data_IF_272042747672
#
_entry.id   IF_272042747672
#
_cell.length_a   1.000
_cell.length_b   1.000
_cell.length_c   1.000
_cell.angle_alpha   90.00
_cell.angle_beta   90.00
_cell.angle_gamma   90.00
#
_symmetry.space_group_name_H-M   'P 1'
#
loop_
_entity.id
_entity.type
_entity.pdbx_description
1 polymer ?
#
# COMPACT_ATOMS: atom_id res chain seq x y z
N UNK A 1 36.22 -38.46 -30.78
CA UNK A 1 34.79 -37.37 -31.11
C UNK A 1 35.32 -37.39 -29.43
N UNK A 2 35.70 -35.73 -29.09
CA UNK A 2 35.86 -35.59 -27.71
C UNK A 2 35.66 -34.17 -28.24
N UNK A 3 34.58 -33.48 -28.04
CA UNK A 3 34.57 -32.14 -28.00
C UNK A 3 34.54 -31.23 -26.75
N UNK A 4 35.44 -30.40 -26.52
CA UNK A 4 35.98 -29.99 -25.35
C UNK A 4 34.66 -28.29 -25.39
N UNK A 5 33.66 -28.28 -25.23
CA UNK A 5 33.27 -27.00 -25.06
C UNK A 5 33.92 -25.97 -24.47
N UNK A 6 34.53 -24.56 -24.79
CA UNK A 6 34.82 -23.57 -24.38
C UNK A 6 33.85 -22.46 -23.27
N UNK A 7 33.96 -22.40 -21.99
CA UNK A 7 33.39 -21.59 -21.40
C UNK A 7 34.18 -20.39 -21.55
N UNK A 8 33.59 -19.45 -22.19
CA UNK A 8 34.15 -17.64 -22.39
C UNK A 8 33.01 -17.00 -21.38
N UNK A 9 33.99 -16.92 -20.44
CA UNK A 9 34.58 -16.03 -18.80
C UNK A 9 34.48 -14.42 -19.69
N UNK A 10 33.77 -14.21 -20.00
CA UNK A 10 33.84 -12.54 -19.74
C UNK A 10 34.03 -12.18 -18.87
N UNK A 11 35.22 -11.28 -18.86
CA UNK A 11 36.02 -10.02 -17.86
C UNK A 11 34.97 -9.11 -17.74
N UNK A 12 34.19 -8.78 -16.76
CA UNK A 12 33.04 -7.14 -16.06
C UNK A 12 33.95 -6.30 -16.16
N UNK A 13 34.64 -5.75 -16.67
CA UNK A 13 35.33 -4.65 -15.73
C UNK A 13 34.80 -3.66 -14.72
N UNK A 14 35.33 -3.47 -13.69
CA UNK A 14 34.72 -2.77 -12.51
C UNK A 14 34.24 -1.41 -12.49
N UNK A 15 32.94 -1.24 -12.97
CA UNK A 15 32.13 -0.17 -12.91
C UNK A 15 31.76 0.05 -11.14
N UNK A 16 31.71 1.26 -10.74
CA UNK A 16 30.88 1.14 -8.95
C UNK A 16 29.40 0.43 -9.00
N UNK A 17 29.54 -0.25 -8.39
CA UNK A 17 27.88 -1.28 -8.17
C UNK A 17 27.55 -0.53 -6.46
N UNK A 18 26.33 0.16 -6.64
CA UNK A 18 25.62 0.55 -5.99
C UNK A 18 25.27 -0.46 -5.03
N UNK A 19 24.64 -0.88 -3.61
CA UNK A 19 24.47 -2.31 -2.90
C UNK A 19 23.57 -2.00 -1.84
N UNK A 20 22.44 -2.33 -2.66
CA UNK A 20 20.84 -2.75 -1.59
C UNK A 20 21.04 -3.60 -0.87
N UNK A 21 21.22 -3.87 0.59
CA UNK A 21 20.75 -5.04 1.39
C UNK A 21 19.65 -4.95 2.02
N UNK A 22 18.66 -6.25 2.10
CA UNK A 22 18.19 -6.71 3.00
C UNK A 22 17.87 -8.18 3.07
N UNK A 23 17.51 -8.31 4.04
CA UNK A 23 17.55 -9.65 4.70
C UNK A 23 16.30 -10.43 4.49
N UNK A 24 15.85 -11.39 4.16
CA UNK A 24 14.53 -11.76 4.07
C UNK A 24 14.14 -13.01 5.26
N UNK A 25 13.12 -12.54 5.71
CA UNK A 25 12.33 -13.68 6.92
C UNK A 25 11.30 -14.15 5.86
N UNK A 26 11.12 -15.55 5.93
CA UNK A 26 9.79 -16.05 5.43
C UNK A 26 9.84 -17.52 6.45
N UNK A 27 8.43 -16.86 7.12
CA UNK A 27 8.21 -17.95 8.59
C UNK A 27 6.87 -18.90 7.89
N UNK A 28 6.85 -20.14 7.69
CA UNK A 28 5.45 -21.38 7.23
C UNK A 28 6.02 -22.11 6.75
N UNK A 29 6.24 -23.63 7.41
CA UNK A 29 5.74 -24.86 7.21
C UNK A 29 6.96 -25.84 5.96
N UNK A 30 7.91 -26.57 6.65
CA UNK A 30 8.80 -27.73 5.46
C UNK A 30 8.04 -28.02 4.17
N UNK A 31 8.02 -27.68 3.38
CA UNK A 31 8.44 -29.35 2.17
C UNK A 31 8.32 -29.12 0.95
N UNK A 32 9.88 -29.29 0.40
CA UNK A 32 10.80 -29.30 -0.50
C UNK A 32 10.42 -27.75 -1.41
N UNK A 33 11.52 -26.50 -1.38
CA UNK A 33 10.98 -25.31 -1.53
C UNK A 33 12.48 -25.07 -2.26
N UNK A 34 12.54 -26.11 -3.28
CA UNK A 34 13.98 -25.77 -4.38
C UNK A 34 13.59 -25.60 -5.74
N UNK A 35 13.41 -24.84 -6.44
CA UNK A 35 13.70 -24.16 -7.84
C UNK A 35 12.39 -23.65 -8.16
N UNK A 36 11.95 -22.79 -7.51
CA UNK A 36 10.21 -22.22 -8.05
C UNK A 36 11.26 -20.50 -8.13
N UNK A 37 10.80 -20.18 -9.45
CA UNK A 37 11.38 -18.58 -9.55
C UNK A 37 10.83 -17.62 -8.49
N UNK A 38 11.22 -16.37 -7.93
CA UNK A 38 10.88 -16.08 -6.47
C UNK A 38 10.43 -14.46 -7.57
N UNK A 39 9.55 -13.41 -7.16
CA UNK A 39 9.59 -12.09 -6.87
C UNK A 39 9.49 -11.47 -6.27
N UNK A 40 9.94 -10.41 -6.69
CA UNK A 40 9.61 -8.74 -5.94
C UNK A 40 9.91 -7.59 -6.43
N UNK A 41 9.17 -6.28 -5.89
CA UNK A 41 9.14 -5.09 -6.42
C UNK A 41 10.28 -4.47 -6.26
N UNK A 42 10.97 -3.46 -7.01
CA UNK A 42 12.06 -2.95 -6.84
C UNK A 42 11.64 -1.59 -7.64
N UNK A 43 12.12 -0.68 -6.94
CA UNK A 43 11.74 0.83 -7.40
C UNK A 43 13.70 1.43 -7.19
N UNK A 44 13.80 2.16 -8.99
CA UNK A 44 14.69 2.95 -8.92
C UNK A 44 14.50 4.28 -8.90
N UNK A 45 15.32 4.90 -8.25
CA UNK A 45 15.68 6.55 -8.66
C UNK A 45 16.73 7.23 -8.60
N UNK A 46 16.83 8.62 -9.23
CA UNK A 46 18.47 9.19 -9.44
C UNK A 46 18.24 9.51 -8.06
N UNK A 47 19.58 10.89 -7.46
CA UNK A 47 19.82 11.57 -6.63
C UNK A 47 18.57 12.47 -6.33
N UNK A 48 18.25 12.98 -7.22
CA UNK A 48 17.08 13.99 -6.81
C UNK A 48 15.93 12.98 -6.68
N UNK A 49 15.51 11.70 -6.33
CA UNK A 49 14.33 11.26 -6.19
C UNK A 49 13.14 10.90 -7.18
N UNK A 50 13.52 11.03 -8.35
CA UNK A 50 13.33 10.99 -9.70
C UNK A 50 13.55 9.56 -10.22
N UNK A 51 12.17 8.77 -10.45
CA UNK A 51 12.04 7.40 -11.02
C UNK A 51 12.89 7.17 -12.33
N UNK A 52 13.57 6.12 -12.32
CA UNK A 52 13.98 5.52 -13.63
C UNK A 52 13.93 4.37 -13.87
N UNK A 53 12.73 4.89 -15.01
CA UNK A 53 12.21 3.87 -15.83
C UNK A 53 12.51 2.87 -17.08
N UNK A 54 13.55 3.15 -17.56
CA UNK A 54 14.52 2.81 -18.52
C UNK A 54 15.16 1.67 -18.54
N UNK A 55 15.76 1.32 -17.23
CA UNK A 55 16.45 -0.37 -16.84
C UNK A 55 15.75 -1.38 -17.21
N UNK A 56 17.09 -1.98 -18.23
CA UNK A 56 16.92 -3.32 -18.48
C UNK A 56 17.48 -4.55 -17.57
N UNK A 57 17.04 -6.01 -17.87
CA UNK A 57 17.23 -7.11 -16.97
C UNK A 57 18.72 -7.05 -17.35
N UNK A 58 19.50 -6.73 -18.01
CA UNK A 58 20.89 -6.60 -18.01
C UNK A 58 21.53 -5.50 -16.98
N UNK A 59 20.33 -4.61 -16.45
CA UNK A 59 21.33 -3.37 -15.46
C UNK A 59 21.16 -3.82 -14.54
N UNK A 60 20.49 -4.70 -13.65
CA UNK A 60 20.19 -5.99 -12.37
C UNK A 60 20.42 -7.25 -12.24
N UNK A 61 21.56 -7.02 -11.13
CA UNK A 61 21.64 -8.33 -10.91
C UNK A 61 21.55 -8.61 -9.51
N UNK A 62 21.23 -10.15 -9.23
CA UNK A 62 20.86 -10.55 -8.02
C UNK A 62 21.31 -11.92 -7.41
N UNK A 63 22.15 -11.26 -6.39
CA UNK A 63 22.59 -12.58 -5.58
C UNK A 63 21.69 -13.27 -4.41
N UNK A 64 22.40 -14.04 -3.75
CA UNK A 64 21.75 -14.74 -2.77
C UNK A 64 23.02 -15.71 -1.96
N UNK A 65 22.86 -15.11 -0.88
CA UNK A 65 24.37 -15.34 0.21
C UNK A 65 25.64 -15.68 -0.82
N UNK A 66 25.55 -14.53 -1.57
CA UNK A 66 26.92 -14.08 -2.46
C UNK A 66 26.97 -15.03 -3.71
N UNK A 67 26.47 -15.57 -3.47
CA UNK A 67 26.23 -16.56 -5.18
C UNK A 67 25.18 -15.85 -6.48
N UNK A 68 25.88 -15.49 -7.76
CA UNK A 68 24.97 -14.95 -8.82
C UNK A 68 23.88 -15.82 -9.02
N UNK A 69 22.62 -15.24 -8.81
CA UNK A 69 21.33 -15.96 -9.03
C UNK A 69 20.68 -15.36 -10.66
N UNK A 70 20.23 -16.40 -10.89
CA UNK A 70 19.39 -16.19 -12.45
C UNK A 70 18.39 -15.21 -12.26
N UNK A 71 18.51 -13.52 -13.29
CA UNK A 71 17.72 -12.24 -12.88
C UNK A 71 16.60 -13.40 -14.26
N UNK A 72 15.76 -13.95 -14.32
CA UNK A 72 14.80 -14.33 -15.50
C UNK A 72 13.63 -13.06 -16.29
N UNK A 73 12.84 -12.63 -15.56
CA UNK A 73 12.46 -11.24 -16.11
C UNK A 73 12.87 -9.83 -14.65
N UNK A 74 12.83 -8.46 -15.89
CA UNK A 74 12.53 -7.30 -14.87
C UNK A 74 11.49 -6.12 -15.63
N UNK A 75 9.99 -6.44 -15.38
CA UNK A 75 9.32 -6.09 -16.00
C UNK A 75 8.38 -4.86 -15.14
N UNK A 76 8.05 -3.86 -16.06
CA UNK A 76 7.62 -2.45 -15.51
C UNK A 76 6.51 -2.55 -15.12
N UNK A 77 6.22 -1.23 -13.91
CA UNK A 77 4.97 -1.69 -13.13
C UNK A 77 4.05 -0.30 -12.93
N UNK A 78 2.84 -0.25 -13.95
CA UNK A 78 2.37 1.28 -14.15
C UNK A 78 1.09 0.92 -13.12
N UNK A 79 0.63 -0.08 -12.73
CA UNK A 79 -0.46 -0.08 -11.68
C UNK A 79 -0.86 1.24 -11.07
N UNK A 80 -1.77 2.23 -11.40
CA UNK A 80 -2.37 3.15 -10.05
C UNK A 80 -2.65 2.81 -9.51
N UNK A 81 -2.29 4.16 -8.05
CA UNK A 81 -2.61 4.09 -6.83
C UNK A 81 -4.71 4.18 -6.88
N UNK A 82 -5.07 3.11 -6.17
CA UNK A 82 -6.77 3.31 -5.87
C UNK A 82 -6.75 3.97 -4.58
N UNK A 83 -7.50 4.75 -4.58
CA UNK A 83 -7.83 5.18 -3.02
C UNK A 83 -9.44 5.40 -2.51
N UNK A 84 -9.67 4.21 -1.32
CA UNK A 84 -11.26 4.06 -0.89
C UNK A 84 -11.02 4.82 0.38
N UNK A 85 -11.71 5.67 0.27
CA UNK A 85 -12.22 6.76 1.70
C UNK A 85 -13.38 6.74 2.30
N UNK A 86 -13.10 5.59 3.72
CA UNK A 86 -14.78 5.82 4.44
C UNK A 86 -14.92 6.24 5.32
N UNK A 87 -15.83 7.35 5.56
CA UNK A 87 -16.40 8.36 5.70
C UNK A 87 -17.48 8.05 7.17
N UNK A 88 -17.39 8.11 8.49
CA UNK A 88 -17.90 7.95 9.64
C UNK A 88 -18.78 9.56 9.41
N UNK A 89 -20.37 9.08 8.76
CA UNK A 89 -21.76 10.03 9.04
C UNK A 89 -22.42 9.49 10.29
N UNK A 90 -22.32 8.43 11.54
CA UNK A 90 -22.56 8.56 12.24
C UNK A 90 -22.99 9.34 13.45
N UNK A 91 -23.85 9.17 14.40
CA UNK A 91 -24.56 10.84 15.32
C UNK A 91 -23.31 11.09 15.74
N UNK A 92 -22.07 10.69 16.59
CA UNK A 92 -21.04 11.50 16.18
C UNK A 92 -21.05 12.24 16.01
N UNK A 93 -20.45 12.24 14.27
CA UNK A 93 -19.82 12.82 13.67
C UNK A 93 -20.69 13.90 13.38
N UNK A 94 -21.83 14.50 12.99
CA UNK A 94 -22.76 15.41 12.89
C UNK A 94 -21.94 16.42 13.02
N UNK A 95 -20.86 17.07 14.12
CA UNK A 95 -20.89 18.42 14.63
C UNK A 95 -19.69 18.55 13.61
N UNK A 96 -18.76 17.48 12.94
CA UNK A 96 -17.92 18.01 12.29
C UNK A 96 -18.02 17.37 10.77
N UNK A 97 -19.42 17.22 10.26
CA UNK A 97 -19.03 16.59 9.12
C UNK A 97 -18.76 17.43 7.98
N UNK A 98 -19.00 18.76 8.13
CA UNK A 98 -19.19 20.44 7.12
C UNK A 98 -17.39 20.42 7.12
N UNK A 99 -16.49 19.99 7.82
CA UNK A 99 -15.00 20.16 8.07
C UNK A 99 -14.36 19.07 7.41
N UNK A 100 -15.33 17.99 7.72
CA UNK A 100 -14.75 16.64 6.78
C UNK A 100 -14.86 16.60 5.71
N UNK A 101 -16.50 16.96 4.83
CA UNK A 101 -16.44 17.43 3.65
C UNK A 101 -15.42 18.66 2.49
N UNK A 102 -15.35 19.85 3.53
CA UNK A 102 -14.17 20.85 3.08
C UNK A 102 -13.06 20.26 2.93
N UNK A 103 -12.54 19.47 3.98
CA UNK A 103 -11.31 18.54 3.81
C UNK A 103 -11.72 17.13 3.05
N UNK A 104 -12.37 17.08 2.67
CA UNK A 104 -12.11 15.85 1.49
C UNK A 104 -12.39 16.82 0.55
N UNK A 105 -12.92 17.49 -0.16
CA UNK A 105 -12.69 18.52 -1.24
C UNK A 105 -11.64 18.93 -1.36
N UNK A 106 -10.74 19.60 -0.22
CA UNK A 106 -8.93 19.64 -0.16
C UNK A 106 -8.25 18.60 -0.77
N UNK A 107 -8.69 17.13 -0.27
CA UNK A 107 -7.91 15.79 -0.59
C UNK A 107 -8.23 15.52 -1.62
N UNK A 108 -9.41 15.50 -2.43
CA UNK A 108 -9.35 14.94 -3.69
C UNK A 108 -8.58 16.25 -4.72
N UNK A 109 -8.94 17.25 -4.48
CA UNK A 109 -8.11 18.18 -5.20
C UNK A 109 -6.48 18.30 -5.02
N UNK A 110 -6.05 17.48 -4.30
CA UNK A 110 -4.47 17.75 -3.81
C UNK A 110 -4.04 16.26 -4.83
N UNK A 111 -5.01 15.42 -5.07
CA UNK A 111 -4.59 14.26 -5.09
C UNK A 111 -4.24 14.43 -6.77
N UNK A 112 -3.23 13.48 -7.42
CA UNK A 112 -2.78 13.74 -8.63
C UNK A 112 -4.06 13.33 -9.49
N UNK A 113 -4.20 13.32 -10.96
CA UNK A 113 -5.20 13.36 -12.01
C UNK A 113 -5.36 12.00 -12.01
N UNK A 114 -4.45 11.17 -12.28
CA UNK A 114 -4.76 9.54 -12.56
C UNK A 114 -5.05 8.83 -11.02
N UNK A 115 -4.84 9.04 -10.54
CA UNK A 115 -5.50 8.30 -9.32
C UNK A 115 -6.93 8.23 -8.29
N UNK A 116 -7.55 6.88 -9.04
CA UNK A 116 -8.84 6.85 -8.40
C UNK A 116 -9.35 6.76 -7.61
N UNK A 117 -10.47 7.38 -6.81
CA UNK A 117 -11.15 7.49 -5.62
C UNK A 117 -12.29 6.81 -5.55
N UNK A 118 -13.05 6.37 -4.36
CA UNK A 118 -13.86 5.51 -3.96
C UNK A 118 -14.76 6.71 -2.70
N UNK A 119 -15.58 6.36 -2.46
CA UNK A 119 -16.12 7.55 -1.28
C UNK A 119 -17.05 6.46 -0.83
N UNK A 120 -17.23 5.95 0.20
CA UNK A 120 -18.15 5.55 1.02
C UNK A 120 -18.40 6.05 2.50
N UNK A 121 -19.84 5.77 2.97
CA UNK A 121 -20.04 5.76 4.37
C UNK A 121 -19.83 4.83 5.24
N UNK A 122 -19.86 5.21 6.73
CA UNK A 122 -19.81 3.89 7.64
C UNK A 122 -20.55 3.88 8.92
N UNK A 123 -21.94 5.23 8.83
CA UNK A 123 -22.95 4.95 9.89
C UNK A 123 -23.82 4.45 9.89
N UNK A 124 -23.05 2.65 10.16
CA UNK A 124 -24.08 1.91 9.67
C UNK A 124 -23.26 0.77 8.47
N UNK A 125 -24.16 0.08 8.36
CA UNK A 125 -23.75 -0.72 7.34
C UNK A 125 -22.41 -0.20 6.15
N UNK A 126 -21.98 0.12 5.31
CA UNK A 126 -21.02 0.50 4.49
C UNK A 126 -21.69 1.15 3.15
N UNK A 127 -21.54 2.45 2.44
CA UNK A 127 -22.61 2.64 1.47
C UNK A 127 -21.45 3.17 0.76
N UNK A 128 -21.54 2.93 -0.30
CA UNK A 128 -20.49 3.96 -1.80
C UNK A 128 -21.77 4.60 -1.92
N UNK A 129 -20.69 5.61 -2.30
CA UNK A 129 -21.38 6.56 -3.16
C UNK A 129 -20.80 7.28 -4.60
N UNK A 130 -19.66 7.01 -4.78
CA UNK A 130 -18.90 6.74 -5.97
C UNK A 130 -17.76 5.72 -6.07
N UNK A 131 -18.26 5.04 -7.00
CA UNK A 131 -17.33 3.61 -7.03
C UNK A 131 -15.69 4.60 -7.29
N UNK A 132 -14.63 3.80 -7.47
CA UNK A 132 -13.36 4.05 -8.08
C UNK A 132 -13.31 4.82 -8.94
N UNK A 133 -12.80 6.00 -9.44
CA UNK A 133 -13.19 7.27 -10.25
C UNK A 133 -12.06 8.16 -10.37
N UNK A 134 -11.53 8.96 -11.59
CA UNK A 134 -11.01 9.60 -11.42
C UNK A 134 -11.93 10.97 -12.13
N UNK A 135 -13.18 11.07 -12.17
CA UNK A 135 -13.86 12.32 -12.47
C UNK A 135 -14.31 12.85 -10.94
N UNK A 136 -13.59 14.00 -10.88
CA UNK A 136 -13.57 15.20 -10.16
C UNK A 136 -14.96 15.43 -9.68
N UNK A 137 -15.62 15.78 -11.12
CA UNK A 137 -17.01 16.03 -10.47
C UNK A 137 -18.14 15.07 -9.82
N UNK A 138 -18.03 13.68 -10.23
CA UNK A 138 -18.85 12.80 -9.68
C UNK A 138 -18.04 12.66 -7.97
N UNK A 139 -16.92 12.98 -8.42
CA UNK A 139 -16.34 13.00 -6.35
C UNK A 139 -16.84 14.21 -5.72
N UNK A 140 -17.06 15.40 -6.44
CA UNK A 140 -17.72 16.41 -5.50
C UNK A 140 -18.77 16.27 -5.14
N UNK A 141 -19.34 15.39 -6.09
CA UNK A 141 -21.13 15.43 -5.89
C UNK A 141 -21.45 14.46 -4.72
N UNK A 142 -20.86 13.35 -5.02
CA UNK A 142 -20.64 12.42 -3.70
C UNK A 142 -20.11 12.88 -2.01
N UNK A 143 -19.81 13.63 -2.76
CA UNK A 143 -19.07 14.73 -1.09
C UNK A 143 -20.56 15.66 -0.64
N UNK A 144 -21.01 16.16 -1.04
CA UNK A 144 -22.18 16.88 -1.24
C UNK A 144 -23.23 16.65 -0.67
N UNK A 145 -23.11 15.09 -1.32
CA UNK A 145 -24.28 14.81 -0.21
C UNK A 145 -24.13 14.10 0.69
N UNK A 146 -23.06 13.60 1.40
CA UNK A 146 -22.77 13.12 2.15
C UNK A 146 -23.46 13.67 3.79
N UNK A 147 -24.41 13.08 4.32
CA UNK A 147 -25.58 13.40 5.61
C UNK A 147 -25.28 12.76 6.30
N UNK A 148 -25.62 13.43 7.68
CA UNK A 148 -25.58 12.35 8.70
C UNK A 148 -26.75 10.96 8.71
N UNK A 149 -26.27 9.59 8.96
CA UNK A 149 -27.17 8.76 8.84
C UNK A 149 -27.83 8.67 10.64
N UNK A 150 -29.29 8.67 10.31
CA UNK A 150 -30.82 8.62 10.89
C UNK A 150 -30.14 7.84 12.24
N UNK A 151 -30.14 6.60 11.94
CA UNK A 151 -29.79 5.81 12.71
C UNK A 151 -28.30 4.93 13.38
N UNK A 152 -27.63 4.87 13.76
CA UNK A 152 -26.33 4.43 14.01
C UNK A 152 -24.45 5.17 13.50
N UNK A 153 -24.07 4.06 14.59
CA UNK A 153 -22.84 4.18 15.30
C UNK A 153 -21.93 4.22 13.99
N UNK A 154 -20.42 4.26 14.09
CA UNK A 154 -19.59 3.91 12.72
C UNK A 154 -19.40 2.37 12.85
N UNK A 155 -19.40 1.57 11.53
CA UNK A 155 -19.18 0.42 11.61
C UNK A 155 -17.69 0.50 11.03
N UNK A 156 -16.40 0.68 11.60
CA UNK A 156 -14.86 0.83 11.27
C UNK A 156 -14.43 -0.32 10.80
N UNK A 157 -14.48 -1.54 11.41
CA UNK A 157 -14.47 -2.38 11.16
C UNK A 157 -15.06 -3.18 10.13
N UNK A 158 -16.20 -3.26 10.02
CA UNK A 158 -17.14 -3.69 9.02
C UNK A 158 -16.72 -3.18 7.61
N UNK A 159 -16.24 -1.49 7.49
CA UNK A 159 -15.74 -1.16 6.45
C UNK A 159 -14.66 -1.62 5.78
N UNK A 160 -13.33 -2.26 6.71
CA UNK A 160 -12.31 -2.36 6.58
C UNK A 160 -12.69 -4.14 5.57
N UNK A 161 -13.49 -4.79 6.58
CA UNK A 161 -13.79 -6.08 6.12
C UNK A 161 -14.48 -6.01 5.01
N UNK A 162 -15.53 -5.17 4.55
CA UNK A 162 -16.12 -5.05 3.11
C UNK A 162 -14.58 -4.47 1.86
N UNK A 163 -14.14 -3.41 2.09
CA UNK A 163 -12.79 -3.39 1.75
C UNK A 163 -11.74 -4.64 0.98
N UNK A 164 -11.40 -5.14 2.30
CA UNK A 164 -10.20 -6.40 1.92
C UNK A 164 -11.17 -7.29 1.23
N UNK A 165 -12.66 -7.37 1.10
CA UNK A 165 -13.11 -8.49 0.26
C UNK A 165 -13.42 -8.28 -0.76
N UNK A 166 -13.24 -6.84 -0.85
CA UNK A 166 -13.58 -6.09 -2.53
C UNK A 166 -12.12 -6.30 -3.82
N UNK A 167 -10.87 -6.27 -2.68
CA UNK A 167 -9.69 -6.95 -3.14
C UNK A 167 -9.42 -7.85 -3.12
N UNK A 168 -10.18 -9.16 -2.61
CA UNK A 168 -9.67 -10.51 -2.48
C UNK A 168 -10.84 -11.11 -3.91
N UNK A 169 -12.11 -10.10 -4.18
CA UNK A 169 -12.65 -10.40 -5.32
C UNK A 169 -12.06 -10.04 -6.71
N UNK A 170 -11.57 -8.88 -6.88
CA UNK A 170 -10.81 -7.96 -7.72
C UNK A 170 -9.78 -9.47 -8.30
N UNK A 171 -10.09 -10.40 -9.39
CA UNK A 171 -8.98 -11.13 -9.88
C UNK A 171 -7.60 -10.48 -10.34
N UNK A 172 -6.86 -10.65 -9.28
CA UNK A 172 -5.33 -9.90 -9.78
C UNK A 172 -5.41 -8.38 -10.12
N UNK A 173 -6.07 -7.56 -8.75
CA UNK A 173 -5.35 -5.97 -8.88
C UNK A 173 -4.53 -5.95 -9.45
N UNK A 174 -4.20 -5.28 -10.68
CA UNK A 174 -2.98 -4.37 -10.75
C UNK A 174 -3.03 -2.88 -10.73
N UNK A 175 -2.90 -2.84 -9.04
CA UNK A 175 -3.24 -1.64 -8.80
C UNK A 175 -2.63 -1.40 -6.98
N UNK A 176 -2.71 -0.22 -6.36
CA UNK A 176 -2.18 -0.30 -5.26
C UNK A 176 -3.11 0.66 -3.84
N UNK A 177 -3.31 0.03 -3.70
CA UNK A 177 -4.83 0.42 -2.53
C UNK A 177 -4.67 0.81 -1.36
N UNK A 178 -4.83 1.71 -0.99
CA UNK A 178 -5.01 3.24 -0.20
C UNK A 178 -6.45 3.21 0.17
N UNK A 179 -6.62 3.08 1.88
CA UNK A 179 -7.50 2.84 2.52
C UNK A 179 -7.39 4.39 3.41
N UNK A 180 -8.54 5.11 3.35
CA UNK A 180 -8.58 6.20 4.26
C UNK A 180 -9.60 6.62 5.07
N UNK A 181 -9.68 5.95 6.44
CA UNK A 181 -10.68 5.80 7.37
C UNK A 181 -10.62 7.46 8.04
N UNK A 182 -11.93 7.74 8.08
CA UNK A 182 -11.70 8.89 8.54
C UNK A 182 -13.37 8.85 9.82
N UNK A 183 -12.74 8.91 10.82
CA UNK A 183 -13.50 8.21 12.06
C UNK A 183 -13.98 9.00 13.24
N UNK A 184 -14.69 9.15 14.03
CA UNK A 184 -14.56 9.35 15.31
C UNK A 184 -14.15 8.30 16.27
N UNK A 185 -13.22 8.31 17.45
CA UNK A 185 -13.71 7.02 18.93
C UNK A 185 -15.36 7.22 19.62
N UNK A 186 -16.17 7.37 18.88
CA UNK A 186 -17.53 7.10 19.66
C UNK A 186 -17.79 5.66 19.01
N UNK A 187 -19.12 4.80 19.94
CA UNK A 187 -19.35 3.23 19.87
C UNK A 187 -19.14 2.79 18.52
N UNK A 188 -17.97 1.42 18.64
CA UNK A 188 -18.37 0.84 17.33
C UNK A 188 -19.57 0.05 17.47
N UNK A 189 -20.13 0.31 16.12
CA UNK A 189 -21.35 -0.34 15.45
C UNK A 189 -20.99 -1.88 14.68
N UNK A 190 -19.84 -2.16 14.37
CA UNK A 190 -19.65 -2.98 13.51
C UNK A 190 -19.97 -4.76 14.25
N UNK A 191 -20.70 -5.80 13.73
CA UNK A 191 -21.40 -6.62 14.55
C UNK A 191 -20.16 -8.06 14.11
N UNK A 192 -19.34 -8.05 13.51
CA UNK A 192 -18.13 -9.23 12.78
C UNK A 192 -16.64 -8.68 14.16
N UNK A 193 -17.25 -8.70 15.42
CA UNK A 193 -15.31 -8.34 15.99
C UNK A 193 -15.42 -9.27 16.75
N UNK A 194 -14.68 -10.14 16.18
CA UNK A 194 -14.14 -11.61 16.67
C UNK A 194 -12.85 -11.77 15.93
N UNK A 195 -11.73 -12.57 16.22
CA UNK A 195 -10.51 -12.48 15.84
C UNK A 195 -10.68 -13.48 14.61
N UNK A 196 -11.55 -14.26 14.31
CA UNK A 196 -11.26 -14.76 13.05
C UNK A 196 -11.70 -13.96 11.75
N UNK A 197 -12.45 -13.71 11.59
CA UNK A 197 -12.67 -11.87 10.45
C UNK A 197 -11.97 -10.88 10.30
N UNK A 198 -11.33 -10.51 12.16
CA UNK A 198 -10.41 -9.72 12.10
C UNK A 198 -8.45 -10.00 11.38
N UNK A 199 -8.23 -11.44 11.50
CA UNK A 199 -7.23 -11.74 11.35
C UNK A 199 -7.67 -11.94 9.29
N UNK A 200 -8.40 -12.64 8.84
CA UNK A 200 -8.96 -12.87 7.98
C UNK A 200 -9.02 -11.22 6.58
N UNK A 201 -9.34 -10.31 7.34
CA UNK A 201 -9.18 -9.06 6.71
C UNK A 201 -7.57 -8.47 6.76
N UNK A 202 -6.76 -8.63 7.80
CA UNK A 202 -5.99 -8.09 7.69
C UNK A 202 -4.93 -9.26 6.70
N UNK A 203 -4.88 -10.58 6.78
CA UNK A 203 -4.42 -11.01 5.58
C UNK A 203 -4.62 -10.69 4.46
N UNK A 204 -5.91 -10.25 4.06
CA UNK A 204 -6.07 -9.82 2.57
C UNK A 204 -5.51 -8.54 2.29
N UNK A 205 -5.73 -7.31 3.44
CA UNK A 205 -4.92 -6.41 3.39
C UNK A 205 -3.34 -6.32 2.60
N UNK A 206 -2.60 -7.18 4.05
CA UNK A 206 -1.35 -7.47 3.83
C UNK A 206 -1.24 -8.28 2.21
N UNK A 207 -1.77 -9.03 1.78
CA UNK A 207 -1.76 -9.82 0.78
C UNK A 207 -2.34 -8.56 -0.54
N UNK A 208 -2.77 -7.53 -0.30
CA UNK A 208 -3.06 -7.01 -1.74
C UNK A 208 -2.52 -5.78 -1.38
N UNK A 209 -1.32 -5.67 -0.65
CA UNK A 209 -0.10 -4.77 -0.23
C UNK A 209 -1.03 -2.85 -0.17
N UNK A 210 -2.07 -3.53 0.55
CA UNK A 210 -2.79 -2.44 0.78
C UNK A 210 -2.31 -1.61 2.00
N UNK A 211 -2.38 0.23 2.20
CA UNK A 211 -2.07 1.09 3.23
C UNK A 211 -3.44 1.60 3.54
N UNK A 212 -3.24 1.56 5.02
CA UNK A 212 -4.42 2.29 5.63
C UNK A 212 -3.86 3.20 6.42
N UNK A 213 -4.48 4.22 6.14
CA UNK A 213 -4.36 5.79 6.86
C UNK A 213 -5.77 5.56 8.14
N UNK A 214 -5.66 6.41 9.13
CA UNK A 214 -6.56 6.86 9.93
C UNK A 214 -6.88 8.37 10.56
N UNK A 215 -7.52 8.98 10.17
CA UNK A 215 -7.64 10.36 10.88
C UNK A 215 -8.60 10.14 11.96
N UNK A 216 -8.87 10.12 13.07
CA UNK A 216 -9.91 9.88 14.06
C UNK A 216 -9.63 11.36 15.05
N UNK A 217 -10.95 11.60 15.02
CA UNK A 217 -11.23 13.11 15.90
C UNK A 217 -11.47 11.82 17.37
N UNK A 218 -10.73 12.83 18.45
CA UNK A 218 -10.75 11.86 19.09
C UNK A 218 -11.86 12.74 20.00
N UNK A 219 -12.83 12.63 20.48
CA UNK A 219 -14.31 13.07 21.54
C UNK A 219 -13.48 13.24 22.73
N UNK A 220 -13.69 13.93 23.64
CA UNK A 220 -12.96 13.78 24.89
C UNK A 220 -14.25 13.12 26.13
N UNK A 221 -15.39 13.11 25.57
CA UNK A 221 -16.42 11.95 26.35
C UNK A 221 -16.65 10.49 25.94
N UNK A 222 -15.25 10.18 25.38
CA UNK A 222 -15.56 8.69 24.63
C UNK A 222 -13.86 8.16 25.19
N UNK A 223 -13.92 7.19 26.04
CA UNK A 223 -12.71 6.74 26.90
C UNK A 223 -12.37 5.16 26.56
N UNK A 224 -11.22 4.41 26.13
CA UNK A 224 -11.21 3.26 25.99
C UNK A 224 -11.96 2.45 24.12
N UNK A 225 -12.31 3.55 23.52
CA UNK A 225 -12.72 3.38 22.15
C UNK A 225 -11.83 2.29 21.61
N UNK A 226 -11.92 1.06 21.02
CA UNK A 226 -11.54 0.33 20.43
C UNK A 226 -10.66 0.44 19.03
N UNK A 227 -11.53 1.30 18.44
CA UNK A 227 -11.13 1.83 17.06
C UNK A 227 -9.77 2.90 17.06
N UNK A 228 -9.55 2.94 18.13
CA UNK A 228 -8.22 4.06 18.32
C UNK A 228 -6.71 2.57 18.03
N UNK A 229 -7.00 1.92 19.20
CA UNK A 229 -5.98 0.72 18.81
C UNK A 229 -5.97 0.17 17.94
N UNK A 230 -7.17 -0.49 16.97
CA UNK A 230 -6.99 -1.10 15.98
C UNK A 230 -6.52 0.38 14.64
N UNK A 231 -7.16 1.39 14.48
CA UNK A 231 -6.49 2.49 13.44
C UNK A 231 -4.87 2.48 13.74
N UNK A 232 -4.32 2.17 14.98
CA UNK A 232 -3.13 2.92 15.09
C UNK A 232 -2.68 1.33 14.74
N UNK A 233 -2.65 -0.10 15.13
CA UNK A 233 -2.00 -1.27 15.12
C UNK A 233 -2.09 -1.70 13.65
N UNK A 234 -3.14 -1.45 12.60
CA UNK A 234 -3.21 -1.49 11.14
C UNK A 234 -2.53 -0.55 10.59
N UNK A 235 -2.20 0.67 10.79
CA UNK A 235 -1.83 1.71 10.11
C UNK A 235 -0.14 0.65 10.53
N UNK A 236 0.09 0.35 11.39
CA UNK A 236 1.50 0.02 11.89
C UNK A 236 1.83 -1.19 10.65
N UNK A 237 0.75 -2.53 10.78
CA UNK A 237 1.07 -3.53 10.18
C UNK A 237 0.93 -3.16 8.24
N UNK A 238 -0.09 -2.34 8.11
CA UNK A 238 0.21 -1.91 6.25
C UNK A 238 0.67 -0.67 6.10
N UNK A 239 1.82 0.11 7.01
CA UNK A 239 3.03 0.51 6.49
C UNK A 239 2.12 2.79 6.46
N UNK A 240 0.79 2.52 6.78
CA UNK A 240 -0.10 3.73 6.57
C UNK A 240 -0.19 4.34 8.06
N UNK A 241 -0.87 5.24 8.44
CA UNK A 241 -0.46 6.48 9.53
C UNK A 241 -2.06 6.63 9.88
N UNK A 242 -1.74 6.56 11.87
CA UNK A 242 -2.83 6.65 12.19
C UNK A 242 -2.36 8.50 12.47
N UNK A 243 -4.01 9.12 13.10
CA UNK A 243 -3.38 10.77 13.42
C UNK A 243 -4.99 10.84 14.42
N UNK A 244 -4.35 11.08 15.33
CA UNK A 244 -6.04 11.54 16.27
C UNK A 244 -5.99 13.12 16.30
N UNK A 245 -6.84 13.88 16.11
CA UNK A 245 -7.34 14.93 16.24
C UNK A 245 -8.20 15.10 17.15
N UNK A 246 -7.79 16.49 18.05
CA UNK A 246 -8.51 17.31 18.86
C UNK A 246 -9.54 18.24 18.46
N UNK A 247 -9.22 18.51 16.94
CA UNK A 247 -10.39 19.67 16.87
C UNK A 247 -10.58 19.29 15.21
N UNK A 248 -11.84 19.28 14.87
CA UNK A 248 -12.46 19.03 14.01
C UNK A 248 -12.19 19.83 12.45
N UNK A 249 -11.58 21.13 12.93
CA UNK A 249 -10.61 21.90 11.67
C UNK A 249 -9.32 20.85 11.31
N UNK A 250 -8.85 20.03 12.41
CA UNK A 250 -8.21 19.51 12.04
C UNK A 250 -8.32 18.26 10.45
N UNK A 251 -9.45 18.09 10.05
CA UNK A 251 -9.63 17.04 9.10
C UNK A 251 -9.12 18.52 7.64
N UNK A 252 -9.59 19.70 7.79
CA UNK A 252 -9.32 20.39 6.81
C UNK A 252 -8.30 20.99 6.51
N UNK A 253 -7.09 20.61 7.52
CA UNK A 253 -5.97 20.66 7.12
C UNK A 253 -5.05 19.58 6.81
N UNK A 254 -5.45 18.20 7.59
CA UNK A 254 -4.48 17.08 7.06
C UNK A 254 -4.91 15.93 6.43
N UNK A 255 -6.21 15.93 5.91
CA UNK A 255 -6.61 15.52 4.19
C UNK A 255 -5.69 15.77 3.07
N UNK A 256 -5.75 17.22 2.88
CA UNK A 256 -5.03 17.87 1.69
C UNK A 256 -3.47 17.34 2.09
N UNK A 257 -2.81 17.28 2.79
CA UNK A 257 -1.38 16.98 3.57
C UNK A 257 -1.60 15.32 3.08
N UNK A 258 -2.60 14.65 3.70
CA UNK A 258 -2.45 12.97 3.22
C UNK A 258 -2.47 13.02 1.79
N UNK A 259 -3.14 13.19 1.37
CA UNK A 259 -3.73 13.62 -0.40
C UNK A 259 -2.11 13.74 -0.42
N UNK A 260 -1.37 15.06 -0.34
CA UNK A 260 -0.19 15.00 -1.01
C UNK A 260 1.25 13.93 -0.68
N UNK A 261 0.90 13.20 0.47
CA UNK A 261 2.03 12.20 0.84
C UNK A 261 1.45 11.35 -0.22
N UNK A 262 0.32 10.89 -0.01
CA UNK A 262 -0.02 9.53 -1.06
C UNK A 262 0.38 10.00 -2.59
N UNK A 263 0.06 11.43 -3.04
CA UNK A 263 0.61 11.32 -4.45
C UNK A 263 1.96 11.18 -4.58
N UNK A 264 2.64 11.50 -3.41
CA UNK A 264 4.83 11.10 -3.61
C UNK A 264 4.50 10.19 -3.59
N UNK A 265 4.00 9.39 -2.59
CA UNK A 265 4.54 7.87 -3.01
C UNK A 265 4.17 7.19 -3.99
N UNK A 266 2.86 7.65 -4.57
CA UNK A 266 2.10 7.20 -6.22
C UNK A 266 3.36 7.20 -7.41
N UNK A 267 4.40 8.20 -6.85
CA UNK A 267 4.85 8.69 -8.09
C UNK A 267 6.05 7.70 -8.11
N UNK A 268 6.77 7.46 -7.00
CA UNK A 268 7.63 6.18 -6.92
C UNK A 268 7.10 4.74 -7.25
N UNK A 269 5.47 4.40 -6.80
CA UNK A 269 5.05 3.03 -6.60
C UNK A 269 4.64 2.59 -8.06
N UNK A 270 3.97 3.79 -8.90
CA UNK A 270 3.79 3.41 -10.07
C UNK A 270 4.54 3.59 -11.38
N UNK A 271 5.48 3.13 -10.36
CA UNK A 271 7.04 3.41 -11.44
C UNK A 271 8.45 2.65 -11.01
N UNK A 272 7.74 1.18 -10.99
CA UNK A 272 8.04 -0.03 -10.42
C UNK A 272 8.90 -0.61 -11.14
N UNK A 273 9.52 -1.92 -10.85
CA UNK A 273 9.95 -3.10 -11.59
C UNK A 273 9.45 -4.28 -10.64
N UNK A 274 8.55 -5.42 -11.05
CA UNK A 274 9.00 -6.56 -10.35
C UNK A 274 9.82 -7.29 -11.56
N UNK A 275 10.71 -7.64 -10.43
CA UNK A 275 12.04 -8.35 -10.85
C UNK A 275 11.48 -9.44 -10.43
N UNK A 276 11.66 -10.96 -11.49
CA UNK A 276 11.90 -12.23 -10.58
C UNK A 276 13.12 -12.94 -11.25
N UNK A 277 13.15 -13.84 -10.37
CA UNK A 277 14.78 -14.34 -10.20
C UNK A 277 14.81 -15.87 -9.53
N UNK A 278 15.46 -16.89 -10.43
CA UNK A 278 15.63 -18.51 -9.59
C UNK A 278 16.49 -18.11 -8.86
N UNK A 279 16.73 -18.44 -7.96
CA UNK A 279 17.52 -19.22 -6.97
C UNK A 279 18.41 -19.61 -7.01
N UNK A 280 19.91 -19.91 -7.04
CA UNK A 280 21.16 -20.93 -7.06
C UNK A 280 20.49 -22.19 -6.43
N UNK A 281 21.24 -23.38 -6.94
CA UNK A 281 20.79 -24.55 -6.60
C UNK A 281 21.61 -24.81 -5.15
N UNK A 282 21.04 -25.37 -4.30
CA UNK A 282 21.56 -25.48 -3.16
C UNK A 282 21.66 -23.92 -1.89
N UNK A 283 20.79 -23.11 -2.49
CA UNK A 283 20.27 -22.17 -1.68
C UNK A 283 19.91 -21.97 -0.15
N UNK A 284 20.40 -21.38 0.61
CA UNK A 284 20.02 -21.56 2.18
C UNK A 284 18.27 -21.17 1.77
N UNK A 285 17.48 -21.69 3.28
CA UNK A 285 16.20 -21.60 3.51
C UNK A 285 15.87 -19.94 3.40
N UNK A 286 16.68 -19.19 4.06
CA UNK A 286 16.64 -17.81 4.35
C UNK A 286 17.80 -17.34 4.05
N UNK A 287 17.81 -17.31 2.57
CA UNK A 287 19.29 -16.52 1.97
C UNK A 287 19.54 -14.88 1.82
N UNK A 288 20.33 -14.51 2.43
CA UNK A 288 20.57 -12.59 2.28
C UNK A 288 20.58 -12.42 0.71
N UNK A 289 19.10 -11.89 0.06
CA UNK A 289 19.06 -11.31 -1.00
C UNK A 289 20.11 -9.89 -1.11
N UNK A 290 20.52 -9.92 -2.25
CA UNK A 290 21.42 -8.49 -2.39
C UNK A 290 20.33 -8.08 -3.86
N UNK A 291 20.44 -7.02 -4.09
CA UNK A 291 20.43 -6.22 -5.64
C UNK A 291 21.14 -5.29 -5.63
N UNK A 292 21.82 -5.58 -7.54
CA UNK A 292 23.05 -4.47 -7.98
C UNK A 292 22.68 -3.88 -8.97
N UNK A 293 23.20 -2.41 -9.47
CA UNK A 293 22.81 -2.59 -10.65
C UNK A 293 23.89 -2.23 -11.15
N UNK A 294 24.71 -2.24 -13.05
CA UNK A 294 25.45 -1.41 -13.45
C UNK A 294 25.40 0.01 -13.57
N UNK A 295 24.24 -0.09 -13.64
CA UNK A 295 23.81 2.26 -13.94
C UNK A 295 24.35 2.64 -12.84
N UNK A 296 24.95 3.93 -12.80
CA UNK A 296 25.74 4.27 -11.32
C UNK A 296 24.99 5.29 -11.61
N UNK A 297 24.86 6.39 -9.92
CA UNK A 297 23.72 7.12 -9.53
C UNK A 297 22.57 7.30 -9.37
N UNK A 298 22.55 5.81 -9.23
CA UNK A 298 20.86 5.16 -9.11
C UNK A 298 20.13 4.33 -7.28
N UNK A 299 19.99 5.25 -6.52
CA UNK A 299 19.68 4.49 -5.44
C UNK A 299 18.11 3.34 -5.75
N UNK A 300 18.43 2.22 -5.04
CA UNK A 300 17.28 1.48 -5.48
C UNK A 300 16.71 0.74 -4.07
N UNK A 301 15.16 0.60 -3.95
CA UNK A 301 14.79 0.17 -3.02
C UNK A 301 13.79 -0.89 -3.36
N UNK A 302 14.57 -2.36 -3.03
CA UNK A 302 13.49 -3.71 -2.98
C UNK A 302 12.68 -3.68 -2.29
N UNK A 303 11.30 -3.99 -2.47
CA UNK A 303 10.10 -3.94 -1.53
C UNK A 303 9.16 -5.57 -1.76
N UNK A 304 8.65 -6.55 -0.59
CA UNK A 304 7.95 -7.70 -1.39
C UNK A 304 6.51 -7.31 -1.79
N UNK A 305 5.96 -6.22 -0.92
CA UNK A 305 4.84 -5.58 -1.51
C UNK A 305 4.52 -4.04 -2.14
N UNK A 306 5.69 -3.95 -2.92
CA UNK A 306 5.78 -2.79 -4.05
C UNK A 306 5.93 -1.47 -2.71
N UNK A 307 5.54 -1.55 -1.79
CA UNK A 307 5.27 -0.33 -0.90
C UNK A 307 7.42 0.58 -0.66
N UNK A 308 6.80 1.85 -1.32
CA UNK A 308 8.10 2.47 -1.01
C UNK A 308 8.11 3.18 0.10
N UNK A 309 9.23 3.24 1.23
CA UNK A 309 9.24 4.32 2.12
C UNK A 309 8.76 5.76 2.37
#
# INVERSE_FOLDING_TARGET
>A
MTTTAHSCRRRLTAGLLTVGLFAWGVAGTSDVVLAQSRSFFISFADADGVPVTDLTREDVVVELDGELAETLSLEPIDWPVRVTVFVDNGINTRPMLDDIREGLEGFVAALVPDVEVAIATTGGRPQFWAEHTINRVELADAIGVLSPAIDGHSTYLDALYEEAERMHEDEVGEYFPVVVMISTNGPEGSTRVRDRPFREMMERLLANSATVHTMMFAHPSFSGAPQMRWGIDIAEATGGGYRGLSSPNGFRVLLPQLAEDIARKHRLMSNQFRLTYMPPEGSSDRPAVRVLTTRTSINMVPTRDGKVP
#
